data_IF_512935123147
#
_entry.id   IF_512935123147
#
_cell.length_a   1.000
_cell.length_b   1.000
_cell.length_c   1.000
_cell.angle_alpha   90.00
_cell.angle_beta   90.00
_cell.angle_gamma   90.00
#
_symmetry.space_group_name_H-M   'P 1'
#
loop_
_entity.id
_entity.type
_entity.pdbx_description
1 polymer ?
#
# COMPACT_ATOMS: atom_id res chain seq x y z
N UNK A 1 21.08 12.24 -6.66
CA UNK A 1 20.79 11.54 -5.83
C UNK A 1 19.70 10.98 -5.24
N UNK A 2 18.77 10.43 -6.55
CA UNK A 2 17.67 9.02 -6.32
C UNK A 2 18.58 8.21 -5.88
N UNK A 3 19.21 7.58 -6.63
CA UNK A 3 20.28 6.25 -5.94
C UNK A 3 20.73 5.96 -4.60
N UNK A 4 21.47 7.12 -4.26
CA UNK A 4 21.43 7.19 -3.28
C UNK A 4 20.30 7.12 -1.74
N UNK A 5 19.20 7.84 -2.55
CA UNK A 5 18.07 8.00 -1.22
C UNK A 5 17.44 6.49 -1.43
N UNK A 6 17.45 5.69 -2.20
CA UNK A 6 17.17 4.75 -2.53
C UNK A 6 17.99 3.73 -1.07
N UNK A 7 19.44 3.73 -2.11
CA UNK A 7 19.89 2.98 -0.80
C UNK A 7 20.07 3.41 0.78
N UNK A 8 20.12 4.29 1.23
CA UNK A 8 19.68 4.85 2.19
C UNK A 8 18.25 4.49 2.75
N UNK A 9 17.32 4.24 2.33
CA UNK A 9 15.71 3.91 2.26
C UNK A 9 15.81 2.55 3.02
N UNK A 10 16.46 1.53 1.91
CA UNK A 10 16.56 0.37 1.98
C UNK A 10 17.62 0.13 3.33
N UNK A 11 18.79 0.58 3.28
CA UNK A 11 19.43 0.49 5.17
C UNK A 11 18.19 1.15 6.09
N UNK A 12 17.52 2.00 6.10
CA UNK A 12 16.90 2.93 7.02
C UNK A 12 15.57 1.51 7.47
N UNK A 13 15.24 1.28 6.51
CA UNK A 13 13.99 0.26 6.19
C UNK A 13 14.09 -1.21 7.32
N UNK A 14 15.96 -1.51 6.75
CA UNK A 14 16.38 -1.99 7.73
C UNK A 14 16.71 -2.12 9.55
N UNK A 15 16.86 -1.29 9.61
CA UNK A 15 16.88 -0.54 11.12
C UNK A 15 15.73 -0.03 12.24
N UNK A 16 14.44 -0.31 11.73
CA UNK A 16 13.57 0.47 12.48
C UNK A 16 12.06 0.33 11.62
N UNK A 17 11.40 -1.10 11.84
CA UNK A 17 10.15 -0.70 11.03
C UNK A 17 9.15 -0.33 11.65
N UNK A 18 8.21 -0.01 10.87
CA UNK A 18 6.70 1.07 11.35
C UNK A 18 6.02 0.27 11.79
N UNK A 19 5.15 0.04 13.01
CA UNK A 19 4.40 -1.47 13.53
C UNK A 19 2.99 -1.44 12.36
N UNK A 20 3.15 -2.24 11.15
CA UNK A 20 1.88 -2.57 10.68
C UNK A 20 0.41 -2.20 10.64
N UNK A 21 0.36 -2.30 11.73
CA UNK A 21 -1.27 -2.32 12.31
C UNK A 21 -1.59 -0.81 12.32
N UNK A 22 -0.53 0.07 12.52
CA UNK A 22 -1.04 1.45 12.98
C UNK A 22 -0.90 1.97 11.28
N UNK A 23 -0.19 1.62 10.24
CA UNK A 23 -0.23 2.24 9.09
C UNK A 23 -1.02 1.61 8.43
N UNK A 24 -1.66 0.30 8.75
CA UNK A 24 -2.77 -0.23 8.05
C UNK A 24 -4.87 0.49 8.40
N UNK A 25 -4.74 0.61 10.11
CA UNK A 25 -5.47 1.44 10.16
C UNK A 25 -5.37 3.25 9.82
N UNK A 26 -4.44 4.17 9.56
CA UNK A 26 -4.63 4.99 9.18
C UNK A 26 -5.29 5.18 7.64
N UNK A 27 -4.32 4.14 7.25
CA UNK A 27 -4.62 3.54 5.44
C UNK A 27 -6.24 3.74 5.50
N UNK A 28 -7.05 2.86 5.85
CA UNK A 28 -8.10 2.65 6.32
C UNK A 28 -9.14 3.88 6.86
N UNK A 29 -8.76 4.58 7.68
CA UNK A 29 -9.34 5.89 8.48
C UNK A 29 -9.46 6.91 7.53
N UNK A 30 -8.07 6.84 6.57
CA UNK A 30 -8.39 7.90 5.45
C UNK A 30 -8.72 7.54 4.26
N UNK A 31 -9.59 6.65 3.91
CA UNK A 31 -9.95 5.87 3.04
C UNK A 31 -11.49 6.36 3.33
N UNK A 32 -11.90 5.70 4.45
CA UNK A 32 -13.22 6.24 5.19
C UNK A 32 -13.56 7.17 5.21
N UNK A 33 -12.67 8.14 5.87
CA UNK A 33 -12.29 9.90 5.91
C UNK A 33 -13.23 10.34 4.67
N UNK A 34 -12.14 10.10 3.46
CA UNK A 34 -12.37 10.37 2.39
C UNK A 34 -14.25 10.31 1.56
N UNK A 35 -14.54 9.20 2.22
CA UNK A 35 -15.67 8.19 1.58
C UNK A 35 -17.31 9.03 2.86
N UNK A 36 -16.64 9.25 3.51
CA UNK A 36 -17.94 9.78 4.50
C UNK A 36 -17.60 11.83 4.17
N UNK A 37 -16.71 12.16 3.70
CA UNK A 37 -16.87 13.72 3.21
C UNK A 37 -17.40 13.54 2.22
N UNK A 38 -17.25 13.10 1.25
CA UNK A 38 -17.33 13.37 -0.22
C UNK A 38 -17.93 12.56 -1.13
N UNK A 39 -18.63 10.99 -0.67
CA UNK A 39 -19.67 10.47 -1.54
C UNK A 39 -21.51 10.88 -1.13
N UNK A 40 -21.39 11.41 -2.02
CA UNK A 40 -22.40 12.18 -2.42
C UNK A 40 -23.31 10.81 -3.66
N UNK A 41 -23.47 9.52 -3.42
CA UNK A 41 -23.92 8.58 -3.98
C UNK A 41 -23.77 8.18 -5.43
N UNK A 42 -22.78 9.10 -6.42
CA UNK A 42 -22.36 9.33 -7.91
C UNK A 42 -21.34 8.73 -8.13
N UNK A 43 -21.08 8.36 -9.14
CA UNK A 43 -19.63 8.11 -9.82
C UNK A 43 -18.94 9.17 -9.87
N UNK A 44 -19.39 10.53 -10.21
CA UNK A 44 -18.75 12.01 -9.96
C UNK A 44 -18.04 12.16 -8.77
N UNK A 45 -18.92 12.15 -7.90
CA UNK A 45 -18.57 11.95 -6.80
C UNK A 45 -17.06 11.19 -6.42
N UNK A 46 -16.69 9.79 -6.72
CA UNK A 46 -15.91 9.17 -7.01
C UNK A 46 -14.52 9.29 -7.26
N UNK A 47 -14.98 10.32 -8.89
CA UNK A 47 -14.10 10.86 -9.26
C UNK A 47 -13.43 11.95 -8.25
N UNK A 48 -14.54 12.85 -7.73
CA UNK A 48 -13.61 14.63 -7.49
C UNK A 48 -12.84 13.53 -6.14
N UNK A 49 -13.62 12.73 -5.25
CA UNK A 49 -13.23 12.10 -4.12
C UNK A 49 -11.31 11.76 -4.49
N UNK A 50 -11.34 10.61 -5.96
CA UNK A 50 -10.31 10.73 -5.80
C UNK A 50 -8.96 11.62 -6.34
N UNK A 51 -9.59 12.49 -6.79
CA UNK A 51 -8.76 13.99 -7.54
C UNK A 51 -7.65 14.60 -6.52
N UNK A 52 -8.82 14.53 -5.22
CA UNK A 52 -8.40 15.58 -4.16
C UNK A 52 -8.71 15.09 -3.04
N UNK A 53 -8.43 13.66 -3.03
CA UNK A 53 -7.84 12.27 -1.90
C UNK A 53 -6.26 11.84 -2.58
N UNK A 54 -6.29 11.52 -3.87
CA UNK A 54 -5.52 11.35 -4.34
C UNK A 54 -4.28 12.56 -5.05
N UNK A 55 -4.79 12.90 -6.16
CA UNK A 55 -4.16 14.06 -7.16
C UNK A 55 -3.64 15.04 -6.47
N UNK A 56 -4.33 15.74 -5.95
CA UNK A 56 -3.64 17.06 -5.22
C UNK A 56 -3.12 16.81 -3.82
N UNK A 57 -2.91 15.61 -3.05
CA UNK A 57 -1.48 15.53 -2.29
C UNK A 57 -0.41 15.13 -2.99
N UNK A 58 -0.42 14.26 -4.03
CA UNK A 58 0.81 14.39 -5.39
C UNK A 58 1.12 15.23 -5.61
N UNK A 59 0.33 16.16 -6.17
CA UNK A 59 0.58 17.61 -6.81
C UNK A 59 1.76 18.21 -5.62
N UNK A 60 0.91 18.21 -4.21
CA UNK A 60 1.49 19.20 -3.31
C UNK A 60 3.35 18.73 -3.17
N UNK A 61 2.89 17.52 -2.76
CA UNK A 61 4.58 16.81 -2.53
C UNK A 61 5.39 16.97 -3.54
N UNK A 62 4.86 17.08 -4.79
CA UNK A 62 5.49 17.49 -6.38
C UNK A 62 6.28 19.09 -5.83
N UNK A 63 5.33 20.26 -5.86
CA UNK A 63 5.79 21.12 -5.61
C UNK A 63 6.52 21.55 -4.72
N UNK A 64 6.70 21.38 -2.91
CA UNK A 64 7.28 20.82 -2.18
C UNK A 64 8.46 20.11 -2.57
N UNK A 65 9.21 19.35 -3.08
CA UNK A 65 9.84 19.17 -3.22
C UNK A 65 10.63 19.67 -4.01
N UNK A 66 10.27 20.81 -5.30
CA UNK A 66 11.02 21.40 -6.18
C UNK A 66 11.51 22.38 -5.68
N UNK A 67 10.35 23.13 -4.58
CA UNK A 67 10.51 24.46 -3.74
C UNK A 67 12.21 23.66 -2.62
N UNK A 68 11.89 22.28 -2.24
CA UNK A 68 13.36 22.28 -1.19
C UNK A 68 14.34 22.08 -2.10
N UNK A 69 13.99 21.49 -3.20
CA UNK A 69 15.27 21.71 -4.42
C UNK A 69 15.84 22.94 -4.94
N UNK A 70 15.41 23.97 -4.65
CA UNK A 70 15.35 25.42 -5.18
C UNK A 70 16.42 25.59 -3.70
N UNK A 71 15.94 25.66 -2.84
CA UNK A 71 17.19 26.47 -1.23
C UNK A 71 18.35 25.17 -1.14
N UNK A 72 17.77 24.20 -1.23
CA UNK A 72 19.29 22.99 -1.20
C UNK A 72 19.28 21.92 -1.20
N UNK A 73 19.98 21.34 -2.01
CA UNK A 73 20.24 20.18 -2.60
C UNK A 73 19.73 18.92 -1.55
N UNK A 74 20.29 19.45 -0.27
CA UNK A 74 20.44 17.78 0.63
C UNK A 74 18.96 17.94 1.55
N UNK A 75 18.18 18.97 1.13
CA UNK A 75 16.42 19.44 2.05
C UNK A 75 15.97 18.29 1.09
N UNK A 76 16.30 18.58 -0.56
CA UNK A 76 15.13 18.10 -1.23
C UNK A 76 15.47 16.48 -1.24
N UNK A 77 17.22 16.18 -0.81
CA UNK A 77 17.17 14.44 -0.15
C UNK A 77 16.77 13.88 0.24
N UNK A 78 16.49 14.67 2.14
CA UNK A 78 16.24 14.52 3.14
C UNK A 78 14.65 13.93 2.83
N UNK A 79 13.78 14.80 2.19
CA UNK A 79 12.41 14.66 1.38
C UNK A 79 11.99 13.59 0.82
N UNK A 80 13.16 13.15 -0.14
CA UNK A 80 12.95 11.80 -0.86
C UNK A 80 12.98 10.54 -0.22
N UNK A 81 14.25 11.05 0.92
CA UNK A 81 14.39 9.77 1.74
C UNK A 81 13.04 9.41 2.91
N UNK A 82 12.27 10.46 3.37
CA UNK A 82 11.67 10.69 4.20
C UNK A 82 10.18 10.02 3.24
N UNK A 83 9.90 10.70 2.33
CA UNK A 83 8.63 10.28 1.64
C UNK A 83 8.76 8.74 1.53
N UNK A 84 9.92 7.81 0.92
CA UNK A 84 10.12 6.80 0.46
C UNK A 84 10.22 5.97 2.06
N UNK A 85 10.61 6.34 3.17
CA UNK A 85 10.27 5.38 4.15
C UNK A 85 8.90 5.32 4.67
N UNK A 86 8.17 6.49 4.14
CA UNK A 86 7.00 6.16 4.95
C UNK A 86 5.85 5.72 4.14
N UNK A 87 6.02 5.26 2.73
CA UNK A 87 5.47 4.87 1.43
C UNK A 87 5.68 3.16 1.08
N UNK A 88 7.28 2.71 1.58
CA UNK A 88 7.96 1.45 1.28
C UNK A 88 7.14 0.99 2.51
N UNK A 89 6.58 -0.49 2.12
CA UNK A 89 5.68 -1.20 3.17
C UNK A 89 6.93 -3.03 3.77
N UNK A 90 8.09 -2.95 3.37
CA UNK A 90 8.61 -4.59 3.25
C UNK A 90 8.28 -5.13 4.19
N UNK A 91 8.52 -4.29 5.19
CA UNK A 91 8.75 -5.25 6.71
C UNK A 91 7.25 -5.91 7.07
N UNK A 92 6.13 -5.48 6.90
CA UNK A 92 5.11 -5.45 7.25
C UNK A 92 4.64 -6.98 7.00
N UNK A 93 4.48 -7.26 5.59
CA UNK A 93 4.41 -8.62 5.19
C UNK A 93 5.14 -9.96 4.87
N UNK A 94 6.51 -9.40 5.74
CA UNK A 94 8.14 -10.71 5.51
C UNK A 94 7.81 -11.39 6.75
N UNK A 95 6.77 -11.07 8.04
CA UNK A 95 6.91 -11.91 8.87
C UNK A 95 5.63 -12.50 8.57
N UNK A 96 4.59 -12.59 7.78
CA UNK A 96 3.81 -13.82 7.54
C UNK A 96 4.36 -14.36 6.72
N UNK A 97 5.12 -14.19 5.82
CA UNK A 97 5.47 -15.27 4.50
C UNK A 97 6.85 -15.96 5.50
N UNK A 98 7.57 -15.87 6.83
CA UNK A 98 8.27 -16.51 7.19
C UNK A 98 7.85 -17.41 8.25
N UNK A 99 6.92 -17.12 8.79
CA UNK A 99 5.80 -18.08 9.63
C UNK A 99 5.50 -18.98 9.04
N UNK A 100 4.88 -18.64 8.20
CA UNK A 100 4.23 -19.69 7.31
C UNK A 100 4.91 -20.70 7.35
N UNK A 101 6.63 -20.30 6.44
CA UNK A 101 7.70 -21.44 6.00
C UNK A 101 8.25 -22.02 6.80
N UNK A 102 8.24 -21.18 8.02
CA UNK A 102 8.57 -21.67 9.29
C UNK A 102 7.48 -23.16 10.21
N UNK A 103 6.47 -22.74 10.10
CA UNK A 103 5.59 -23.68 10.07
C UNK A 103 5.21 -24.95 9.38
N UNK A 104 5.37 -24.88 7.97
CA UNK A 104 5.58 -25.50 7.06
C UNK A 104 6.53 -26.38 7.22
N UNK A 105 7.69 -26.25 8.04
CA UNK A 105 9.18 -26.60 7.84
C UNK A 105 9.15 -27.39 9.00
N UNK A 106 8.45 -27.02 10.11
CA UNK A 106 8.15 -27.82 11.23
C UNK A 106 7.27 -28.77 11.52
N UNK A 107 6.28 -29.18 10.32
CA UNK A 107 5.10 -29.73 10.14
C UNK A 107 3.63 -29.40 10.71
N UNK A 108 3.56 -27.62 11.24
CA UNK A 108 2.50 -27.25 11.92
C UNK A 108 1.35 -26.61 11.02
N UNK A 109 1.11 -27.68 9.91
CA UNK A 109 0.27 -27.06 8.92
C UNK A 109 -1.35 -26.30 9.35
N UNK A 110 -1.59 -26.57 10.69
CA UNK A 110 -2.57 -25.81 10.89
C UNK A 110 -2.15 -24.77 11.31
N UNK A 111 -1.29 -24.70 12.35
CA UNK A 111 -0.14 -23.03 12.40
C UNK A 111 -0.50 -22.25 10.78
N UNK A 112 0.19 -22.95 9.68
CA UNK A 112 0.46 -22.19 8.63
C UNK A 112 -1.01 -21.71 8.20
N UNK A 113 -1.87 -22.26 7.95
CA UNK A 113 -3.02 -22.51 7.61
C UNK A 113 -3.96 -21.12 8.65
N UNK A 114 -3.57 -21.15 9.88
CA UNK A 114 -4.23 -20.11 10.40
C UNK A 114 -3.42 -18.49 10.42
N UNK A 115 -2.32 -18.81 9.92
CA UNK A 115 -1.29 -17.54 9.53
C UNK A 115 -1.62 -16.70 8.40
N UNK A 116 -2.07 -17.99 7.48
CA UNK A 116 -2.28 -17.68 5.75
C UNK A 116 -3.42 -16.65 5.67
N UNK A 117 -4.63 -17.68 6.89
CA UNK A 117 -5.82 -16.67 6.34
C UNK A 117 -5.82 -15.90 7.39
N UNK A 118 -5.44 -15.53 8.19
CA UNK A 118 -4.64 -13.97 8.85
C UNK A 118 -4.54 -13.55 7.63
N UNK A 119 -3.02 -13.53 7.14
CA UNK A 119 -2.73 -12.87 5.73
C UNK A 119 -3.26 -12.02 4.97
N UNK A 120 -4.40 -13.82 4.64
CA UNK A 120 -5.29 -13.29 3.21
C UNK A 120 -6.54 -12.42 3.92
N UNK A 121 -7.16 -12.23 4.85
CA UNK A 121 -8.40 -12.46 5.45
C UNK A 121 -9.45 -13.57 4.69
N UNK A 122 -8.90 -14.20 4.56
CA UNK A 122 -9.77 -15.67 3.92
C UNK A 122 -9.86 -16.41 4.44
N UNK A 123 -10.52 -17.71 4.90
CA UNK A 123 -10.26 -19.19 5.62
C UNK A 123 -9.75 -20.05 4.61
N UNK A 124 -8.53 -20.48 5.26
CA UNK A 124 -7.79 -21.10 4.83
C UNK A 124 -8.06 -22.66 5.06
N UNK A 125 -9.14 -22.84 5.36
CA UNK A 125 -9.48 -24.63 5.93
C UNK A 125 -9.69 -25.45 4.86
N UNK A 126 -9.00 -26.45 5.35
CA UNK A 126 -8.97 -27.75 4.21
C UNK A 126 -8.05 -27.56 2.99
N UNK A 127 -6.98 -26.87 3.56
CA UNK A 127 -6.09 -26.32 2.37
C UNK A 127 -4.66 -27.45 2.64
N UNK A 128 -4.30 -28.00 1.64
CA UNK A 128 -2.76 -29.20 1.75
C UNK A 128 -1.71 -28.45 2.17
N UNK A 129 -1.03 -29.05 2.61
CA UNK A 129 0.48 -28.31 2.77
C UNK A 129 1.14 -27.55 1.51
N UNK A 130 1.34 -28.14 0.00
CA UNK A 130 1.48 -27.76 -1.32
C UNK A 130 0.63 -26.42 -1.46
N UNK A 131 -0.77 -26.27 -1.22
CA UNK A 131 -1.94 -25.40 -1.21
C UNK A 131 -1.30 -24.21 -0.83
N UNK A 132 -1.39 -24.33 0.83
CA UNK A 132 -0.67 -23.08 1.81
C UNK A 132 0.69 -22.72 0.95
N UNK A 133 1.81 -23.32 1.19
CA UNK A 133 3.20 -23.34 0.11
C UNK A 133 2.29 -21.74 -0.96
N UNK A 134 2.08 -22.18 -1.92
CA UNK A 134 1.51 -22.02 -3.30
C UNK A 134 0.77 -20.36 -2.66
N UNK A 135 -0.09 -20.75 -2.13
CA UNK A 135 -0.97 -19.26 -1.71
C UNK A 135 0.01 -18.29 -1.13
N UNK A 136 0.78 -18.82 0.14
CA UNK A 136 1.72 -17.69 0.61
C UNK A 136 2.53 -17.23 -0.54
N UNK A 137 3.44 -17.62 -1.59
CA UNK A 137 3.85 -17.47 -2.86
C UNK A 137 3.21 -16.49 -2.94
N UNK A 138 2.30 -17.18 -4.17
CA UNK A 138 1.41 -15.98 -4.23
C UNK A 138 0.88 -14.43 -3.99
N UNK A 139 0.62 -14.48 -2.68
CA UNK A 139 0.62 -13.28 -1.78
C UNK A 139 1.81 -12.93 -1.54
N UNK A 140 3.19 -13.48 -1.48
CA UNK A 140 4.10 -12.73 -1.19
C UNK A 140 4.73 -12.04 -2.37
N UNK A 141 4.94 -12.50 -3.66
CA UNK A 141 4.62 -11.90 -4.98
C UNK A 141 3.81 -10.51 -5.34
N UNK A 142 2.33 -10.62 -4.71
CA UNK A 142 1.52 -9.18 -5.09
C UNK A 142 1.91 -8.70 -3.87
N UNK A 143 1.98 -8.67 -2.57
CA UNK A 143 2.85 -7.88 -1.44
C UNK A 143 4.35 -7.34 -2.14
N UNK A 144 4.70 -7.85 -2.17
CA UNK A 144 6.16 -7.30 -2.98
C UNK A 144 6.00 -6.75 -3.75
N UNK A 145 5.34 -6.80 -4.78
CA UNK A 145 4.85 -5.75 -5.46
C UNK A 145 4.45 -4.39 -5.41
N UNK A 146 3.00 -4.77 -4.98
CA UNK A 146 2.49 -3.47 -3.97
C UNK A 146 3.04 -2.53 -3.24
N UNK A 147 4.30 -3.26 -2.19
CA UNK A 147 4.39 -2.49 -1.30
C UNK A 147 6.06 -2.13 -1.52
N UNK A 148 6.67 -2.20 -2.73
CA UNK A 148 8.44 -2.42 -2.01
C UNK A 148 8.43 -2.08 -4.19
N UNK A 149 8.31 -2.98 -5.00
CA UNK A 149 8.25 -2.34 -6.45
C UNK A 149 7.69 -1.63 -7.09
N UNK A 150 6.12 -1.40 -6.83
CA UNK A 150 5.56 -0.20 -7.63
C UNK A 150 5.68 1.12 -6.87
N UNK A 151 5.92 1.54 -5.65
CA UNK A 151 6.28 2.74 -5.02
C UNK A 151 7.74 3.09 -5.32
N UNK A 152 8.94 1.94 -5.55
CA UNK A 152 10.37 2.57 -6.04
C UNK A 152 10.06 2.07 -7.31
N UNK A 153 8.98 1.91 -8.28
CA UNK A 153 8.64 1.93 -9.90
C UNK A 153 8.16 3.62 -10.10
N UNK A 154 7.51 4.26 -9.50
CA UNK A 154 6.87 5.41 -9.54
C UNK A 154 7.79 6.22 -8.71
N UNK A 155 8.39 6.18 -8.10
CA UNK A 155 9.30 6.78 -7.34
C UNK A 155 11.24 7.28 -8.32
N UNK A 156 11.47 6.72 -9.32
CA UNK A 156 12.05 6.39 -9.97
C UNK A 156 11.41 7.70 -10.95
N UNK A 157 10.16 7.13 -11.73
CA UNK A 157 9.59 7.67 -12.78
C UNK A 157 9.10 8.96 -12.37
N UNK A 158 8.62 9.46 -11.40
CA UNK A 158 7.73 10.94 -10.98
C UNK A 158 8.48 11.53 -9.65
N UNK A 159 9.00 10.85 -9.40
CA UNK A 159 10.17 11.48 -7.71
C UNK A 159 9.69 10.96 -6.61
N UNK A 160 9.29 11.62 -5.60
CA UNK A 160 8.27 11.47 -4.20
C UNK A 160 6.69 11.53 -4.65
N UNK A 161 6.50 12.64 -5.46
CA UNK A 161 5.13 12.80 -6.08
C UNK A 161 4.47 10.92 -6.21
N UNK A 162 5.31 10.30 -7.42
CA UNK A 162 4.97 9.30 -7.84
C UNK A 162 4.75 8.05 -7.09
N UNK A 163 5.36 8.12 -6.12
CA UNK A 163 5.37 7.31 -5.05
C UNK A 163 3.93 7.10 -4.16
N UNK A 164 3.80 8.59 -3.83
CA UNK A 164 2.90 9.13 -2.86
C UNK A 164 1.47 8.90 -3.91
N UNK A 165 1.39 9.29 -4.43
CA UNK A 165 0.54 9.23 -6.07
C UNK A 165 -0.02 7.57 -6.24
N UNK A 166 0.81 6.40 -6.13
CA UNK A 166 0.22 4.88 -6.43
C UNK A 166 0.43 5.14 -4.77
N UNK A 167 0.70 5.09 -3.40
CA UNK A 167 0.10 4.56 -2.22
C UNK A 167 -1.17 5.22 -2.25
N UNK A 168 -1.54 6.32 -2.03
CA UNK A 168 -2.76 6.69 -2.09
C UNK A 168 -3.99 6.06 -2.81
N UNK A 169 -3.61 6.00 -4.16
CA UNK A 169 -4.42 5.03 -5.28
C UNK A 169 -4.63 3.66 -4.79
N UNK A 170 -3.50 3.06 -4.16
CA UNK A 170 -3.63 1.68 -3.71
C UNK A 170 -4.63 1.55 -2.50
N UNK A 171 -4.57 2.66 -1.76
CA UNK A 171 -5.50 2.61 -0.01
C UNK A 171 -6.87 3.25 -0.49
N UNK A 172 -6.89 3.55 -1.67
CA UNK A 172 -8.38 3.80 -1.97
C UNK A 172 -8.83 3.23 -2.52
N UNK A 173 -8.02 2.56 -3.52
CA UNK A 173 -8.61 1.30 -4.11
C UNK A 173 -8.90 -0.08 -3.25
N UNK A 174 -8.16 0.05 -2.32
CA UNK A 174 -8.59 -1.06 -1.30
C UNK A 174 -9.59 -0.86 -0.44
N UNK A 175 -9.55 0.06 0.07
CA UNK A 175 -10.66 1.05 1.37
C UNK A 175 -12.07 0.85 0.86
N UNK A 176 -12.40 1.63 -0.64
CA UNK A 176 -13.67 1.68 -0.86
C UNK A 176 -14.18 0.53 -1.79
N UNK A 177 -13.12 -0.23 -1.71
CA UNK A 177 -13.88 -1.99 -2.45
C UNK A 177 -14.15 -2.85 -1.14
N UNK A 178 -13.87 -2.64 0.02
CA UNK A 178 -14.11 -3.19 1.55
C UNK A 178 -15.02 -2.29 1.89
N UNK A 179 -15.61 -1.36 2.07
CA UNK A 179 -16.62 -0.87 2.70
C UNK A 179 -18.06 -0.99 1.65
N UNK A 180 -17.98 -1.67 0.86
CA UNK A 180 -19.28 -2.13 0.12
C UNK A 180 -20.17 -3.44 1.60
N UNK A 181 -21.23 -2.65 2.26
CA UNK A 181 -22.36 -3.74 2.34
C UNK A 181 -22.98 -4.21 1.50
N UNK A 182 -23.96 -5.33 1.07
CA UNK A 182 -24.77 -6.30 0.23
C UNK A 182 -24.49 -5.49 -0.92
N UNK A 183 -24.12 -5.64 -2.23
CA UNK A 183 -23.77 -5.37 -3.33
C UNK A 183 -24.54 -4.45 -4.17
N UNK A 184 -25.90 -3.96 -3.68
CA UNK A 184 -26.71 -2.99 -4.41
C UNK A 184 -26.78 -1.28 -4.24
N UNK A 185 -25.69 -1.00 -3.03
CA UNK A 185 -25.77 0.62 -2.85
C UNK A 185 -24.62 1.36 -3.32
N UNK A 186 -23.68 0.87 -3.68
CA UNK A 186 -22.07 1.58 -3.83
C UNK A 186 -21.19 1.53 -4.97
N UNK A 187 -21.89 0.59 -5.98
CA UNK A 187 -20.84 0.34 -7.46
C UNK A 187 -20.93 1.26 -8.15
N UNK A 188 -21.05 2.59 -7.93
CA UNK A 188 -20.85 4.11 -8.54
C UNK A 188 -19.42 4.62 -7.99
N UNK A 189 -19.18 5.16 -6.65
CA UNK A 189 -18.47 5.84 -6.26
C UNK A 189 -17.16 5.16 -6.30
N UNK A 190 -16.90 4.25 -6.09
CA UNK A 190 -15.41 3.27 -5.83
C UNK A 190 -15.42 2.83 -7.52
N UNK A 191 -16.10 2.78 -8.38
CA UNK A 191 -15.66 2.31 -9.83
C UNK A 191 -14.60 3.28 -10.22
N UNK A 192 -14.54 4.54 -10.13
CA UNK A 192 -12.98 5.51 -10.88
C UNK A 192 -11.99 4.62 -10.07
N UNK A 193 -11.92 4.63 -9.00
CA UNK A 193 -10.75 4.59 -7.88
C UNK A 193 -9.95 3.17 -8.58
N UNK A 194 -11.01 2.00 -8.63
CA UNK A 194 -10.53 0.66 -9.25
C UNK A 194 -10.28 0.62 -10.61
N UNK A 195 -10.94 1.79 -11.37
CA UNK A 195 -10.84 1.53 -12.98
C UNK A 195 -9.46 2.04 -13.36
N UNK A 196 -8.80 3.16 -12.10
CA UNK A 196 -7.85 4.18 -12.54
C UNK A 196 -6.46 3.09 -11.82
N UNK A 197 -6.77 2.28 -10.95
CA UNK A 197 -5.79 1.55 -10.46
C UNK A 197 -5.45 0.57 -10.75
N UNK A 198 -6.37 -0.51 -11.00
CA UNK A 198 -6.18 -1.67 -11.89
C UNK A 198 -6.68 -1.75 -13.59
N UNK A 199 -6.24 -0.61 -13.91
CA UNK A 199 -5.92 -0.32 -15.84
C UNK A 199 -4.62 -0.44 -16.27
#
# INVERSE_FOLDING_TARGET
MTFLSLLCVLILEQIRAVPAARLLAAQSAYADYLEGRLNGGEARHGMIAWVVGVAVPALLALLLHFALARVHVLLAFGFNVLMLYFLLGFRQFSHFFTDIQLALRMGELERARQLLAQWRGKSGDRLGSAEVARLAIEQGIVASHRHVFAPLFWFLALGPAGALLYRLALVVAEGWRGAGGPAEANPRFDAFACRAFHW
#
